data_IF_850188364259
#
_entry.id   IF_850188364259
#
_cell.length_a   1.000
_cell.length_b   1.000
_cell.length_c   1.000
_cell.angle_alpha   90.00
_cell.angle_beta   90.00
_cell.angle_gamma   90.00
#
_symmetry.space_group_name_H-M   'P 1'
#
loop_
_entity.id
_entity.type
_entity.pdbx_description
1 polymer ?
#
# COMPACT_ATOMS: atom_id res chain seq x y z
N UNK A 1 1.01 13.76 12.50
CA UNK A 1 0.02 14.38 11.79
C UNK A 1 -0.38 13.13 10.55
N UNK A 2 -1.65 13.03 10.20
CA UNK A 2 -1.37 12.15 8.96
C UNK A 2 -2.29 12.94 7.95
N UNK A 3 -1.48 12.55 6.57
CA UNK A 3 -2.48 13.17 5.08
C UNK A 3 -4.18 12.66 4.62
N UNK A 4 -4.60 13.38 4.80
CA UNK A 4 -5.91 13.20 4.50
C UNK A 4 -5.88 12.02 3.37
N UNK A 5 -7.12 11.40 2.71
CA UNK A 5 -6.42 10.46 1.28
C UNK A 5 -7.04 10.95 0.33
N UNK A 6 -8.03 11.93 0.49
CA UNK A 6 -8.53 12.93 -0.65
C UNK A 6 -6.69 13.44 -1.31
N UNK A 7 -6.12 14.39 -0.24
CA UNK A 7 -4.54 15.28 -0.12
C UNK A 7 -3.52 13.97 -0.82
N UNK A 8 -3.76 12.91 -1.36
CA UNK A 8 -2.57 12.17 -2.25
C UNK A 8 -2.55 12.33 -3.33
N UNK A 9 -1.57 12.59 -4.31
CA UNK A 9 -1.84 13.73 -5.58
C UNK A 9 -1.90 12.48 -6.66
N UNK A 10 -1.26 10.48 -6.28
CA UNK A 10 -1.11 10.34 -7.62
C UNK A 10 -2.68 9.52 -7.07
N UNK A 11 -3.51 9.43 -8.15
CA UNK A 11 -5.16 8.71 -8.02
C UNK A 11 -4.70 7.17 -7.85
N UNK A 12 -3.62 5.86 -8.48
CA UNK A 12 -3.34 5.10 -8.20
C UNK A 12 -3.28 4.57 -7.05
N UNK A 13 -2.49 5.61 -6.25
CA UNK A 13 -1.79 4.98 -5.13
C UNK A 13 -2.95 5.34 -3.64
N UNK A 14 -3.72 6.45 -4.39
CA UNK A 14 -4.94 6.93 -3.25
C UNK A 14 -5.88 5.50 -3.51
N UNK A 15 -6.13 4.87 -4.47
CA UNK A 15 -6.79 4.06 -4.65
C UNK A 15 -6.59 2.85 -4.16
N UNK A 16 -5.54 2.38 -3.87
CA UNK A 16 -4.38 1.69 -3.19
C UNK A 16 -4.43 1.67 -1.43
N UNK A 17 -4.54 2.79 -1.08
CA UNK A 17 -4.61 3.09 0.17
C UNK A 17 -5.99 3.09 1.12
N UNK A 18 -6.87 3.19 0.31
CA UNK A 18 -8.35 3.73 0.00
C UNK A 18 -8.59 2.04 0.27
N UNK A 19 -8.66 1.07 -0.61
CA UNK A 19 -8.83 -0.25 -0.59
C UNK A 19 -7.94 -1.17 0.76
N UNK A 20 -6.70 -0.85 1.13
CA UNK A 20 -6.36 -1.24 2.62
C UNK A 20 -7.10 -0.67 3.72
N UNK A 21 -7.35 0.41 3.17
CA UNK A 21 -8.14 0.72 5.03
C UNK A 21 -9.51 0.16 5.19
N UNK A 22 -10.68 0.28 3.60
CA UNK A 22 -11.70 -0.39 3.58
C UNK A 22 -11.29 -1.85 4.04
N UNK A 23 -10.42 -2.80 3.76
CA UNK A 23 -10.69 -3.92 3.83
C UNK A 23 -10.98 -4.83 2.20
N UNK A 24 -11.01 -3.89 1.59
CA UNK A 24 -11.61 -4.21 0.55
C UNK A 24 -10.62 -4.86 -1.09
N UNK A 25 -11.09 -6.20 -0.46
CA UNK A 25 -9.99 -7.01 -1.45
C UNK A 25 -10.16 -6.83 -2.99
N UNK A 26 -11.38 -6.74 -3.42
CA UNK A 26 -11.59 -6.24 -5.06
C UNK A 26 -11.49 -5.19 -5.19
N UNK A 27 -11.59 -4.16 -4.42
CA UNK A 27 -10.70 -2.84 -4.59
C UNK A 27 -9.42 -3.00 -4.86
N UNK A 28 -8.80 -3.56 -4.06
CA UNK A 28 -6.83 -3.42 -4.26
C UNK A 28 -6.93 -4.17 -5.48
N UNK A 29 -7.40 -5.37 -5.86
CA UNK A 29 -7.05 -6.16 -7.06
C UNK A 29 -7.59 -5.28 -8.21
N UNK A 30 -8.91 -4.31 -8.47
CA UNK A 30 -8.97 -3.86 -9.49
C UNK A 30 -7.42 -2.32 -9.20
N UNK A 31 -7.05 -2.18 -8.03
CA UNK A 31 -5.89 -0.80 -8.40
C UNK A 31 -4.63 -1.59 -8.56
N UNK A 32 -4.55 -2.49 -8.74
CA UNK A 32 -3.11 -3.65 -9.33
C UNK A 32 -3.17 -3.42 -10.54
N UNK A 33 -2.02 -3.93 -11.77
CA UNK A 33 -2.16 -4.74 -13.03
C UNK A 33 -2.17 -6.06 -12.93
N UNK A 34 -2.33 -6.55 -14.06
CA UNK A 34 -2.49 -8.31 -13.98
C UNK A 34 -1.76 -8.98 -13.03
N UNK A 35 -0.27 -8.39 -13.82
CA UNK A 35 0.71 -8.98 -13.77
C UNK A 35 1.53 -8.06 -12.21
N UNK A 36 0.93 -7.22 -11.46
CA UNK A 36 1.92 -6.49 -10.07
C UNK A 36 2.70 -7.69 -9.41
N UNK A 37 3.77 -7.03 -9.09
CA UNK A 37 4.44 -7.39 -8.15
C UNK A 37 4.85 -6.49 -7.34
N UNK A 38 5.33 -7.26 -6.04
CA UNK A 38 5.87 -6.46 -5.13
C UNK A 38 6.96 -7.17 -4.21
N UNK A 39 7.55 -6.04 -3.18
CA UNK A 39 8.90 -6.66 -2.04
C UNK A 39 8.54 -5.98 -0.83
N UNK A 40 9.16 -6.89 0.12
CA UNK A 40 9.24 -6.32 1.48
C UNK A 40 10.64 -6.45 2.04
N UNK A 41 10.63 -5.14 2.71
CA UNK A 41 12.01 -5.33 2.73
C UNK A 41 13.09 -5.79 2.29
N UNK A 42 13.26 -5.44 0.72
CA UNK A 42 13.73 -5.86 -0.30
C UNK A 42 13.94 -7.32 -1.12
N UNK A 43 12.75 -8.17 -0.33
CA UNK A 43 12.72 -9.28 -1.12
C UNK A 43 11.28 -9.91 -1.54
N UNK A 44 11.36 -10.05 -2.71
CA UNK A 44 9.95 -10.29 -3.33
C UNK A 44 9.39 -11.39 -2.71
N UNK A 45 7.77 -11.05 -2.95
CA UNK A 45 6.79 -11.67 -2.44
C UNK A 45 6.17 -12.25 -3.46
N UNK A 46 4.87 -13.08 -2.92
CA UNK A 46 3.99 -13.77 -3.90
C UNK A 46 2.73 -12.48 -3.26
N UNK A 47 2.24 -11.66 -4.11
CA UNK A 47 1.33 -10.64 -3.90
C UNK A 47 0.20 -10.79 -3.08
N UNK A 48 -0.58 -12.17 -3.57
CA UNK A 48 -1.47 -12.84 -3.35
C UNK A 48 -1.54 -13.08 -1.68
N UNK A 49 -0.87 -13.73 -1.38
CA UNK A 49 -0.67 -14.52 -0.18
C UNK A 49 0.15 -13.14 0.61
N UNK A 50 0.62 -12.47 0.32
CA UNK A 50 0.98 -11.14 1.11
C UNK A 50 0.25 -10.54 1.56
N UNK A 51 -1.02 -9.84 0.77
CA UNK A 51 -1.98 -9.29 0.82
C UNK A 51 -3.05 -9.73 1.99
N UNK A 52 -2.83 -11.21 1.44
CA UNK A 52 -4.12 -11.75 2.19
C UNK A 52 -3.73 -11.87 3.92
N UNK A 53 -2.45 -12.45 3.76
CA UNK A 53 -1.83 -12.45 5.39
C UNK A 53 -1.78 -11.09 5.61
N UNK A 54 -0.99 -9.87 5.65
CA UNK A 54 -0.27 -8.96 6.06
C UNK A 54 -1.74 -7.69 5.94
N UNK A 55 -2.45 -7.53 5.10
CA UNK A 55 -3.45 -6.63 5.02
C UNK A 55 -4.95 -6.95 5.05
N UNK A 56 -5.47 -8.35 4.75
CA UNK A 56 -6.64 -8.55 5.08
C UNK A 56 -7.34 -9.50 6.33
N UNK A 57 -6.54 -10.35 6.52
CA UNK A 57 -6.87 -11.78 7.38
C UNK A 57 -6.27 -10.72 8.93
N UNK A 58 -5.36 -9.68 8.94
CA UNK A 58 -4.80 -9.41 9.90
C UNK A 58 -5.33 -7.86 9.99
N UNK A 59 -6.25 -7.16 9.17
CA UNK A 59 -7.07 -6.15 9.35
C UNK A 59 -6.17 -5.07 8.85
N UNK A 60 -4.91 -5.10 8.17
CA UNK A 60 -4.08 -3.89 8.00
C UNK A 60 -4.89 -2.19 7.76
N UNK A 61 -4.24 -1.24 8.38
CA UNK A 61 -4.62 0.28 7.90
C UNK A 61 -3.58 0.92 7.77
N UNK A 62 -3.54 1.98 6.83
CA UNK A 62 -2.41 2.80 6.36
C UNK A 62 -2.84 3.98 7.04
N UNK A 63 -1.91 4.48 8.16
CA UNK A 63 -2.13 6.27 8.11
C UNK A 63 -0.85 7.13 7.46
N UNK A 64 -1.41 7.73 6.71
CA UNK A 64 -0.23 7.75 5.56
C UNK A 64 0.08 9.25 6.33
N UNK A 65 1.60 9.87 6.74
CA UNK A 65 2.40 10.38 7.36
C UNK A 65 3.10 11.83 6.02
N UNK A 66 3.34 11.09 5.29
CA UNK A 66 4.39 11.68 4.15
C UNK A 66 4.11 11.21 2.53
N UNK A 67 3.86 12.56 1.63
CA UNK A 67 4.17 11.46 0.58
C UNK A 67 4.95 12.26 -0.33
N UNK A 68 6.12 11.77 -1.20
CA UNK A 68 7.07 12.52 -2.18
C UNK A 68 5.97 13.58 -3.03
N UNK A 69 7.23 14.42 -3.62
CA UNK A 69 6.59 15.49 -4.65
C UNK A 69 5.26 14.85 -5.99
N UNK A 70 6.48 13.52 -6.37
CA UNK A 70 5.65 13.04 -7.66
C UNK A 70 4.38 11.89 -6.65
N UNK A 71 4.42 11.69 -5.61
CA UNK A 71 2.72 11.12 -4.98
C UNK A 71 3.53 10.04 -5.11
N UNK A 72 4.49 9.45 -5.34
CA UNK A 72 4.38 7.51 -6.06
C UNK A 72 5.99 6.89 -4.58
N UNK A 73 5.63 7.74 -3.62
CA UNK A 73 6.68 7.32 -2.45
C UNK A 73 6.02 7.78 -1.44
N UNK A 74 5.57 6.22 -0.40
CA UNK A 74 4.67 6.94 1.18
C UNK A 74 5.53 6.77 2.17
N UNK A 75 5.37 7.28 3.41
CA UNK A 75 5.70 7.08 4.66
C UNK A 75 4.53 6.68 5.60
N UNK A 76 3.90 5.68 6.15
CA UNK A 76 2.80 5.26 6.76
C UNK A 76 2.98 4.99 8.34
N UNK A 77 2.31 4.73 9.06
CA UNK A 77 2.08 4.31 10.08
C UNK A 77 1.40 3.00 9.84
N UNK A 78 1.68 2.23 9.56
CA UNK A 78 1.06 0.61 9.18
C UNK A 78 1.05 -0.44 10.73
N UNK A 79 -0.05 -0.98 10.21
CA UNK A 79 -0.86 -1.49 11.95
C UNK A 79 -1.92 -2.63 11.28
N UNK A 80 -1.36 -3.77 11.86
CA UNK A 80 -2.39 -5.40 11.67
C UNK A 80 -2.22 -6.19 12.65
N UNK A 81 -2.83 -6.93 13.03
CA UNK A 81 -3.19 -7.63 14.32
C UNK A 81 -1.75 -8.68 14.37
N UNK A 82 -1.07 -8.97 13.30
CA UNK A 82 0.06 -9.82 13.66
C UNK A 82 0.92 -9.04 14.03
N UNK A 83 1.72 -7.84 13.80
CA UNK A 83 3.06 -7.02 14.46
C UNK A 83 2.36 -6.01 14.94
N UNK A 84 1.34 -5.59 15.24
CA UNK A 84 0.89 -4.28 16.11
C UNK A 84 1.28 -2.96 15.04
N UNK A 85 1.99 -1.64 15.48
CA UNK A 85 2.19 -0.58 14.38
C UNK A 85 3.74 -0.43 14.25
N UNK A 86 3.46 -0.11 12.85
CA UNK A 86 5.13 0.02 12.68
C UNK A 86 5.13 1.36 11.91
N UNK A 87 6.32 1.73 11.59
CA UNK A 87 6.21 2.81 10.54
C UNK A 87 7.34 2.39 9.22
N UNK A 88 6.33 2.64 8.47
CA UNK A 88 6.54 1.90 7.03
C UNK A 88 6.95 2.87 5.64
N UNK A 89 8.38 2.38 5.07
CA UNK A 89 8.14 3.26 3.55
C UNK A 89 7.40 2.28 2.59
N UNK A 90 6.81 3.01 1.44
CA UNK A 90 5.98 2.56 0.41
C UNK A 90 6.47 3.25 -0.62
N UNK A 91 6.73 2.57 -2.01
CA UNK A 91 7.27 3.09 -2.85
C UNK A 91 6.17 2.37 -4.22
N UNK A 92 5.80 3.35 -4.86
CA UNK A 92 4.93 2.75 -5.75
C UNK A 92 5.33 2.68 -7.15
N UNK A 93 4.98 1.82 -8.66
CA UNK A 93 5.42 2.01 -9.73
C UNK A 93 3.61 1.74 -10.63
N UNK A 94 3.42 2.76 -11.30
CA UNK A 94 2.22 3.35 -12.08
C UNK A 94 2.38 3.20 -13.65
N UNK A 95 1.58 2.16 -13.96
CA UNK A 95 1.38 1.56 -15.10
C UNK A 95 -0.47 2.02 -15.78
N UNK A 96 -0.37 2.63 -16.56
CA UNK A 96 -1.83 3.18 -16.89
C UNK A 96 -2.70 3.37 -16.20
N UNK A 97 -2.65 4.01 -14.82
CA UNK A 97 -3.34 4.45 -14.00
C UNK A 97 -3.71 3.02 -13.02
N UNK A 98 -2.83 2.45 -12.78
CA UNK A 98 -2.73 1.03 -11.94
C UNK A 98 -1.49 0.67 -11.38
N UNK A 99 -1.39 0.09 -10.47
CA UNK A 99 0.12 0.15 -9.64
C UNK A 99 0.31 -1.30 -10.13
N UNK A 100 1.93 -1.12 -11.23
CA UNK A 100 2.45 -2.37 -11.46
C UNK A 100 3.29 -3.35 -10.31
N UNK A 101 4.00 -2.34 -9.56
CA UNK A 101 4.75 -2.88 -8.56
C UNK A 101 4.61 -1.74 -7.76
N UNK A 102 4.51 -1.99 -6.27
CA UNK A 102 4.97 -1.73 -4.39
C UNK A 102 6.17 -2.41 -4.10
N UNK A 103 6.56 -1.85 -3.41
CA UNK A 103 7.69 -1.72 -2.44
C UNK A 103 7.28 -1.57 -0.83
N UNK A 104 7.91 -2.32 -0.13
CA UNK A 104 7.38 -2.22 1.03
C UNK A 104 8.53 -2.83 2.05
N UNK A 105 8.70 -1.70 3.30
CA UNK A 105 9.38 -1.90 4.29
C UNK A 105 9.28 -0.85 5.50
N UNK A 106 10.08 -1.35 6.62
CA UNK A 106 10.62 -0.21 7.64
C UNK A 106 11.28 1.08 7.43
N UNK A 107 10.86 1.89 7.50
CA UNK A 107 10.91 3.55 7.30
C UNK A 107 12.23 3.79 8.42
#
# INVERSE_FOLDING_TARGET
MSIALDQLTEPAVRAFVAAVNAGDRNALQSALTLGATMSDDGSDRDIADWTEREIFSSEGHMDVLTQTGDGLGLVANYRNDTWGAMRTAWRFTVDNGKISRFETGQA
#
